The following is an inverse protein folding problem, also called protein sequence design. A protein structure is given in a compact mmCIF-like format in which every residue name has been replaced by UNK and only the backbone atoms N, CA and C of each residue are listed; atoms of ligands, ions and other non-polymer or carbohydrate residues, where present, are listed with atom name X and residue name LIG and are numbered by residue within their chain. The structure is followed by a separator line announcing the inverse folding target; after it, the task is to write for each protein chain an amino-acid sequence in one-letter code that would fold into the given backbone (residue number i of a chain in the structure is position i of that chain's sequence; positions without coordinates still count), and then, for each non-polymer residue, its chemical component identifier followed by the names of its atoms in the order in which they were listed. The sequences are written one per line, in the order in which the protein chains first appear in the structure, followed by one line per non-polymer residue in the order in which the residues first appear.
data_IF_340048060880
#
_entry.id   IF_340048060880
#
_cell.length_a   1.000
_cell.length_b   1.000
_cell.length_c   1.000
_cell.angle_alpha   90.00
_cell.angle_beta   90.00
_cell.angle_gamma   90.00
#
_symmetry.space_group_name_H-M   'P 1'
#
loop_
_entity.id
_entity.type
_entity.pdbx_description
1 polymer ?
#
# COMPACT_ATOMS: atom_id res chain seq x y z
N UNK A 1 -13.57 -5.90 -54.25
CA UNK A 1 -14.61 -4.79 -53.24
C UNK A 1 -15.10 -5.36 -51.95
N UNK A 2 -14.44 -5.27 -51.08
CA UNK A 2 -14.23 -6.14 -49.52
C UNK A 2 -13.74 -5.45 -48.39
N UNK A 3 -13.92 -4.28 -48.62
CA UNK A 3 -13.22 -3.44 -47.09
C UNK A 3 -14.48 -2.28 -45.95
N UNK A 4 -15.67 -2.85 -46.46
CA UNK A 4 -16.41 -1.30 -45.37
C UNK A 4 -16.54 -2.39 -44.55
N UNK A 5 -16.59 -3.53 -44.46
CA UNK A 5 -17.04 -4.43 -43.25
C UNK A 5 -16.19 -4.10 -42.17
N UNK A 6 -15.09 -4.34 -41.99
CA UNK A 6 -14.06 -4.03 -41.36
C UNK A 6 -13.98 -3.09 -40.15
N UNK A 7 -14.27 -1.07 -41.08
CA UNK A 7 -14.50 -0.47 -40.03
C UNK A 7 -15.37 -0.58 -39.66
N UNK A 8 -16.54 -1.19 -39.69
CA UNK A 8 -17.96 -0.51 -39.08
C UNK A 8 -17.45 -1.47 -37.84
N UNK A 9 -16.97 -2.89 -37.82
CA UNK A 9 -16.36 -4.09 -36.80
C UNK A 9 -15.13 -3.07 -35.84
N UNK A 10 -14.59 -2.49 -35.80
CA UNK A 10 -13.65 -1.73 -34.88
C UNK A 10 -14.16 -0.44 -34.55
N UNK A 11 -15.41 0.28 -35.11
CA UNK A 11 -16.21 1.44 -34.42
C UNK A 11 -17.13 1.18 -32.93
N UNK A 12 -17.65 -0.45 -33.38
CA UNK A 12 -18.49 -1.08 -32.42
C UNK A 12 -17.75 -1.31 -31.54
N UNK A 13 -15.98 -2.19 -31.43
CA UNK A 13 -15.51 -2.36 -30.14
C UNK A 13 -15.28 -0.77 -29.28
N UNK A 14 -14.84 -0.25 -30.41
CA UNK A 14 -14.36 1.67 -28.87
C UNK A 14 -15.65 1.77 -28.20
N UNK A 15 -16.75 1.35 -28.87
CA UNK A 15 -17.75 2.22 -28.13
C UNK A 15 -17.97 1.37 -26.81
N UNK A 16 -17.55 0.25 -26.44
CA UNK A 16 -17.89 -0.54 -25.47
C UNK A 16 -16.92 -0.14 -23.87
N UNK A 17 -16.29 0.25 -23.88
CA UNK A 17 -14.77 0.26 -23.35
C UNK A 17 -14.89 1.89 -22.75
N UNK A 18 -16.37 2.53 -22.67
CA UNK A 18 -16.35 3.52 -21.92
C UNK A 18 -17.38 3.65 -20.84
N UNK A 19 -17.57 2.69 -20.20
CA UNK A 19 -18.23 2.65 -18.74
C UNK A 19 -17.72 2.93 -17.91
N UNK A 20 -18.09 4.32 -17.85
CA UNK A 20 -17.41 5.26 -16.34
C UNK A 20 -17.96 4.49 -15.51
N UNK A 21 -17.36 3.67 -14.72
CA UNK A 21 -17.79 2.96 -13.41
C UNK A 21 -17.68 4.28 -12.39
N UNK A 22 -18.47 5.11 -12.11
CA UNK A 22 -18.95 5.88 -10.57
C UNK A 22 -19.34 4.54 -9.49
N UNK A 23 -18.14 4.48 -9.27
CA UNK A 23 -17.92 4.10 -7.72
C UNK A 23 -18.60 5.23 -7.16
N UNK A 24 -19.75 5.58 -6.94
CA UNK A 24 -20.21 6.35 -5.49
C UNK A 24 -19.41 6.03 -4.52
N UNK A 25 -18.12 6.54 -3.99
CA UNK A 25 -17.38 6.25 -2.76
C UNK A 25 -18.85 6.93 -1.88
N UNK A 26 -19.02 5.94 -1.08
CA UNK A 26 -19.75 6.67 -0.17
C UNK A 26 -18.69 6.84 1.02
N UNK A 27 -19.00 8.39 1.07
CA UNK A 27 -18.16 9.06 2.28
C UNK A 27 -17.99 8.42 3.75
N UNK A 28 -17.39 8.22 4.34
CA UNK A 28 -16.86 7.17 5.23
C UNK A 28 -16.31 8.63 6.42
N UNK A 29 -17.78 9.34 6.96
CA UNK A 29 -17.46 10.17 8.28
C UNK A 29 -16.62 9.11 9.34
N UNK A 30 -15.30 9.10 9.50
CA UNK A 30 -14.57 8.36 10.36
C UNK A 30 -14.39 10.26 11.37
N UNK A 31 -14.54 9.58 12.84
CA UNK A 31 -14.34 10.70 13.95
C UNK A 31 -12.77 11.15 13.98
N UNK A 32 -12.62 12.00 14.64
CA UNK A 32 -11.11 12.36 14.65
C UNK A 32 -10.72 11.53 16.03
N UNK A 33 -10.93 11.12 16.58
CA UNK A 33 -10.61 10.30 17.63
C UNK A 33 -10.59 8.74 16.96
N UNK A 34 -11.21 8.29 15.71
CA UNK A 34 -10.48 7.10 15.35
C UNK A 34 -9.70 7.09 14.38
N UNK A 35 -9.33 8.71 13.89
CA UNK A 35 -7.98 8.97 13.20
C UNK A 35 -6.88 8.62 13.92
N UNK A 36 -7.13 9.71 14.73
CA UNK A 36 -5.84 9.53 15.92
C UNK A 36 -5.27 8.17 16.54
N UNK A 37 -7.13 7.32 16.66
CA UNK A 37 -6.50 5.92 16.96
C UNK A 37 -5.42 4.98 16.13
N UNK A 38 -6.13 5.13 14.49
CA UNK A 38 -5.01 4.50 13.34
C UNK A 38 -3.53 5.30 13.69
N UNK A 39 -3.81 6.22 13.66
CA UNK A 39 -2.56 6.82 13.09
C UNK A 39 -1.64 7.02 14.76
N UNK A 40 -2.15 6.99 15.93
CA UNK A 40 -0.78 6.11 16.86
C UNK A 40 -0.80 4.47 16.81
N UNK A 41 -1.81 4.11 16.29
CA UNK A 41 -1.49 2.20 15.75
C UNK A 41 -0.66 2.20 15.47
N UNK A 42 -0.42 3.15 14.01
CA UNK A 42 0.65 3.03 12.59
C UNK A 42 1.58 3.45 13.27
N UNK A 43 2.04 4.27 14.07
CA UNK A 43 3.21 5.11 14.59
C UNK A 43 4.07 3.24 15.57
N UNK A 44 2.99 2.85 16.65
CA UNK A 44 3.65 1.61 17.10
C UNK A 44 4.38 0.36 16.10
N UNK A 45 3.25 0.39 15.16
CA UNK A 45 3.00 -0.70 14.47
C UNK A 45 4.89 -0.79 13.69
N UNK A 46 4.76 0.71 13.20
CA UNK A 46 6.22 1.24 11.96
C UNK A 46 7.54 1.63 13.05
N UNK A 47 7.25 1.28 14.14
CA UNK A 47 8.45 1.28 15.37
C UNK A 47 8.78 2.34 15.16
N UNK A 48 8.27 3.38 15.49
CA UNK A 48 8.87 4.39 15.06
C UNK A 48 9.12 5.71 16.53
N UNK A 49 9.50 6.18 17.23
CA UNK A 49 9.53 7.15 18.45
C UNK A 49 9.29 8.64 17.73
N UNK A 50 8.30 8.70 17.99
CA UNK A 50 7.61 10.21 17.99
C UNK A 50 7.63 11.17 19.42
N UNK A 51 7.59 12.58 19.46
CA UNK A 51 6.98 13.06 20.22
C UNK A 51 5.72 12.91 20.04
N UNK A 52 4.99 14.68 20.77
CA UNK A 52 3.62 14.42 20.97
C UNK A 52 2.80 14.40 19.22
N UNK A 53 3.19 13.15 18.81
CA UNK A 53 2.08 13.04 17.30
C UNK A 53 1.08 13.53 17.47
N UNK A 54 0.43 13.87 18.31
CA UNK A 54 -1.15 14.07 18.05
C UNK A 54 -1.67 15.90 17.53
N UNK A 55 -0.65 16.41 18.00
CA UNK A 55 0.01 17.33 17.62
C UNK A 55 0.01 17.89 15.74
N UNK A 56 1.07 16.92 15.58
CA UNK A 56 1.77 16.39 13.91
C UNK A 56 0.27 16.45 12.84
N UNK A 57 -0.65 15.64 13.50
CA UNK A 57 -1.73 14.45 12.87
C UNK A 57 -2.30 15.63 11.83
N UNK A 58 -2.27 16.53 10.93
CA UNK A 58 -3.33 17.13 9.73
C UNK A 58 -3.64 16.14 8.84
N UNK A 59 -4.57 16.78 8.40
CA UNK A 59 -5.29 15.90 6.89
C UNK A 59 -5.79 14.65 6.67
N UNK A 60 -6.38 14.17 8.09
CA UNK A 60 -6.60 12.92 8.65
C UNK A 60 -7.47 12.20 7.98
N UNK A 61 -8.33 13.25 7.25
CA UNK A 61 -9.32 12.30 6.70
C UNK A 61 -8.70 11.82 5.48
N UNK A 62 -7.31 12.34 4.78
CA UNK A 62 -7.45 12.01 3.18
C UNK A 62 -6.65 10.86 3.76
N UNK A 63 -6.10 10.44 4.89
CA UNK A 63 -5.49 9.17 5.12
C UNK A 63 -6.61 8.14 5.71
N UNK A 64 -7.48 8.51 5.94
CA UNK A 64 -8.43 7.27 6.57
C UNK A 64 -9.29 6.98 5.38
N UNK A 65 -9.14 7.75 4.35
CA UNK A 65 -9.93 7.50 3.17
C UNK A 65 -9.25 6.54 2.11
N UNK A 66 -7.75 7.08 2.02
CA UNK A 66 -6.94 5.99 1.49
C UNK A 66 -7.00 4.93 2.30
N UNK A 67 -6.88 4.57 3.66
CA UNK A 67 -6.53 2.95 3.97
C UNK A 67 -8.12 2.45 3.68
N UNK A 68 -9.28 3.41 4.09
CA UNK A 68 -10.82 2.49 3.52
C UNK A 68 -10.52 1.83 2.13
N UNK A 69 -10.33 2.88 1.36
CA UNK A 69 -9.80 2.31 -0.33
C UNK A 69 -8.90 1.30 -0.57
N UNK A 70 -7.87 0.89 0.59
CA UNK A 70 -6.91 -0.12 0.89
C UNK A 70 -7.68 -1.44 1.10
N UNK A 71 -8.87 -1.11 2.40
CA UNK A 71 -9.18 -2.10 3.03
C UNK A 71 -9.89 -3.47 2.21
N UNK A 72 -10.68 -2.15 1.26
CA UNK A 72 -11.88 -2.74 0.67
C UNK A 72 -11.50 -3.43 -0.51
N UNK A 73 -10.29 -3.08 -1.46
CA UNK A 73 -9.84 -3.51 -2.35
C UNK A 73 -8.81 -4.61 -1.77
N UNK A 74 -8.11 -5.09 -0.59
CA UNK A 74 -7.93 -6.17 0.06
C UNK A 74 -8.92 -6.64 0.57
N UNK A 75 -9.81 -6.30 0.56
CA UNK A 75 -10.69 -7.88 1.14
C UNK A 75 -11.10 -7.95 0.13
N UNK A 76 -11.63 -7.06 -1.14
CA UNK A 76 -12.13 -7.70 -2.16
C UNK A 76 -11.32 -8.78 -2.95
N UNK A 77 -9.73 -8.17 -2.89
CA UNK A 77 -8.99 -9.06 -3.75
C UNK A 77 -8.76 -10.31 -2.99
N UNK A 78 -9.02 -10.47 -1.67
CA UNK A 78 -8.69 -11.46 -0.96
C UNK A 78 -9.69 -12.67 -1.43
N UNK A 79 -11.00 -12.34 -0.66
CA UNK A 79 -12.37 -13.15 -1.63
C UNK A 79 -12.32 -13.60 -2.37
N UNK A 80 -12.31 -12.76 -3.86
CA UNK A 80 -12.09 -12.90 -5.06
C UNK A 80 -10.98 -13.69 -5.80
N UNK A 81 -9.74 -13.53 -4.57
CA UNK A 81 -8.60 -14.14 -5.32
C UNK A 81 -8.16 -13.24 -6.50
N UNK A 82 -8.51 -11.78 -6.78
CA UNK A 82 -8.35 -10.48 -7.54
C UNK A 82 -6.97 -10.32 -7.17
N UNK A 83 -6.05 -10.74 -8.18
CA UNK A 83 -4.85 -9.84 -7.19
C UNK A 83 -4.79 -8.71 -8.51
N UNK A 84 -5.14 -7.75 -8.80
CA UNK A 84 -5.61 -6.48 -9.50
C UNK A 84 -6.47 -5.69 -8.03
N UNK A 85 -7.01 -6.08 -7.56
CA UNK A 85 -7.25 -5.71 -6.30
C UNK A 85 -6.55 -5.90 -4.82
N UNK A 86 -5.79 -7.00 -4.55
CA UNK A 86 -4.72 -6.94 -4.32
C UNK A 86 -4.01 -5.73 -4.63
N UNK A 87 -3.71 -5.78 -5.57
CA UNK A 87 -2.57 -4.79 -6.10
C UNK A 87 -3.06 -3.54 -5.72
N UNK A 88 -4.24 -3.06 -6.21
CA UNK A 88 -5.08 -1.60 -5.60
C UNK A 88 -5.33 -1.04 -3.92
N UNK A 89 -5.31 -2.26 -3.70
CA UNK A 89 -5.53 -2.00 -2.21
C UNK A 89 -3.97 -2.07 -1.44
N UNK A 90 -3.01 -2.77 -1.93
CA UNK A 90 -1.49 -2.22 -1.49
C UNK A 90 -1.26 -0.78 -2.23
N UNK A 91 -0.99 -0.38 -3.11
CA UNK A 91 -1.31 1.20 -3.55
C UNK A 91 -1.80 1.96 -2.97
N UNK A 92 -3.05 1.71 -2.69
CA UNK A 92 -3.77 2.74 -2.09
C UNK A 92 -3.58 2.89 -0.68
N UNK A 93 -2.94 1.72 0.89
CA UNK A 93 -2.15 1.81 1.11
C UNK A 93 -0.94 2.43 1.36
N UNK A 94 -0.28 2.39 0.51
CA UNK A 94 1.05 3.10 -0.01
C UNK A 94 0.52 4.64 -0.16
N UNK A 95 -0.22 5.04 -0.62
CA UNK A 95 -0.58 6.60 -0.51
C UNK A 95 -1.24 6.96 0.74
N UNK A 96 -1.49 6.23 1.82
CA UNK A 96 -2.12 6.28 2.85
C UNK A 96 -0.79 6.50 4.06
N UNK A 97 0.11 5.56 3.78
CA UNK A 97 1.63 5.46 4.46
C UNK A 97 1.98 7.04 3.71
N UNK A 98 2.43 7.48 2.40
CA UNK A 98 2.54 8.34 2.53
C UNK A 98 1.81 9.86 3.21
N UNK A 99 0.91 9.77 3.05
CA UNK A 99 0.12 11.05 4.15
C UNK A 99 0.50 10.99 5.52
N UNK A 100 0.53 9.55 5.63
CA UNK A 100 0.69 9.51 7.46
C UNK A 100 2.71 10.05 7.33
N UNK A 101 3.41 9.98 6.33
CA UNK A 101 4.68 10.17 6.94
C UNK A 101 4.56 11.86 6.77
N UNK A 102 3.95 12.42 6.05
CA UNK A 102 3.92 14.13 5.54
C UNK A 102 2.84 14.60 6.48
N UNK A 103 2.48 13.76 7.54
CA UNK A 103 1.99 14.56 8.63
C UNK A 103 3.04 15.02 9.57
N UNK A 104 3.74 13.76 9.83
CA UNK A 104 4.34 13.57 10.84
C UNK A 104 5.90 14.62 10.61
N UNK A 105 6.18 14.84 9.32
CA UNK A 105 7.14 15.64 8.44
C UNK A 105 7.74 17.02 9.69
N UNK A 106 6.73 17.58 10.11
CA UNK A 106 6.88 18.97 10.85
C UNK A 106 7.18 18.57 12.66
N UNK A 107 7.21 17.20 12.83
CA UNK A 107 7.55 16.56 14.37
C UNK A 107 8.63 16.00 13.93
N UNK A 108 10.29 16.40 13.76
CA UNK A 108 11.22 16.02 13.92
C UNK A 108 11.64 14.83 13.04
N UNK A 109 10.79 14.51 12.65
CA UNK A 109 10.72 12.63 11.40
C UNK A 109 11.41 12.34 10.58
N UNK A 110 12.10 13.28 9.76
CA UNK A 110 12.82 13.21 8.43
C UNK A 110 13.18 12.11 8.17
N UNK A 111 13.89 11.48 8.69
CA UNK A 111 14.62 9.99 8.73
C UNK A 111 13.81 8.67 8.56
N UNK A 112 12.23 8.38 9.28
CA UNK A 112 11.12 7.99 9.01
C UNK A 112 10.24 8.52 7.95
N UNK A 113 10.11 9.90 7.99
CA UNK A 113 9.18 10.51 6.72
C UNK A 113 9.81 10.00 5.23
N UNK A 114 11.29 9.76 5.32
CA UNK A 114 11.74 9.59 3.88
C UNK A 114 11.70 8.06 3.84
N UNK A 115 11.96 7.33 4.65
CA UNK A 115 11.77 5.70 5.17
C UNK A 115 10.44 5.19 4.31
N UNK A 116 9.40 5.90 5.04
CA UNK A 116 8.21 5.37 4.68
C UNK A 116 7.52 6.33 3.43
N UNK A 117 7.92 7.80 2.80
CA UNK A 117 8.03 7.79 1.33
C UNK A 117 8.57 7.04 -0.03
N UNK A 118 9.47 6.64 1.02
CA UNK A 118 10.40 5.30 -0.40
C UNK A 118 9.69 4.09 -0.55
N UNK A 119 8.69 3.83 0.62
CA UNK A 119 8.33 2.42 0.31
C UNK A 119 6.95 2.68 0.11
N UNK A 120 6.18 4.13 0.13
CA UNK A 120 5.10 4.03 0.08
C UNK A 120 4.86 4.72 -1.31
N UNK A 121 5.72 5.07 -1.95
CA UNK A 121 5.68 5.18 -3.37
C UNK A 121 6.26 4.11 -4.43
N UNK A 122 7.02 2.97 -3.48
CA UNK A 122 7.17 1.59 -4.35
C UNK A 122 5.13 1.22 -4.08
N UNK A 123 4.74 1.17 -3.03
CA UNK A 123 2.96 0.45 -3.10
C UNK A 123 2.09 1.30 -4.24
N UNK A 124 2.39 2.21 -4.09
CA UNK A 124 1.79 3.10 -4.98
C UNK A 124 2.05 3.21 -6.61
N UNK A 125 3.15 2.89 -6.60
CA UNK A 125 3.58 2.37 -8.32
C UNK A 125 3.15 1.19 -8.65
N UNK A 126 2.04 0.10 -7.57
CA UNK A 126 1.39 -0.59 -8.29
C UNK A 126 2.56 -2.07 -8.06
N UNK A 127 1.75 -3.21 -8.87
CA UNK A 127 2.42 -4.33 -9.34
C UNK A 127 3.62 -4.34 -10.04
N UNK A 128 4.19 -2.91 -9.92
CA UNK A 128 5.42 -3.05 -10.79
C UNK A 128 6.20 -2.06 -9.83
N UNK A 129 5.72 -1.52 -8.97
CA UNK A 129 6.72 -0.28 -8.45
C UNK A 129 7.13 -1.44 -7.18
N UNK A 130 6.25 -2.17 -6.39
CA UNK A 130 6.69 -3.04 -5.77
C UNK A 130 7.36 -4.25 -6.47
N UNK A 131 8.19 -4.07 -7.18
CA UNK A 131 8.83 -5.51 -8.12
C UNK A 131 7.96 -6.45 -8.42
N UNK A 132 7.62 -7.22 -9.53
CA UNK A 132 7.11 -8.36 -10.08
C UNK A 132 7.98 -9.41 -9.16
N UNK A 133 8.73 -9.10 -8.31
CA UNK A 133 8.62 -10.01 -7.07
C UNK A 133 8.17 -9.89 -5.92
N UNK A 134 7.34 -9.08 -5.61
CA UNK A 134 6.41 -8.84 -4.20
C UNK A 134 4.88 -9.13 -4.81
N UNK A 135 5.09 -8.84 -6.22
CA UNK A 135 3.45 -9.48 -6.93
C UNK A 135 3.53 -10.92 -6.99
N UNK A 136 4.50 -11.37 -7.89
CA UNK A 136 4.79 -12.90 -7.86
C UNK A 136 5.10 -13.71 -6.90
N UNK A 137 6.44 -12.91 -6.13
CA UNK A 137 6.03 -13.61 -4.94
C UNK A 137 4.93 -13.50 -3.90
N UNK A 138 3.95 -12.38 -4.07
CA UNK A 138 2.89 -12.65 -3.22
C UNK A 138 2.36 -13.15 -3.28
N UNK A 139 1.89 -14.55 -4.40
CA UNK A 139 0.99 -15.30 -4.97
C UNK A 139 1.55 -16.81 -4.21
N UNK A 140 3.13 -16.55 -4.09
CA UNK A 140 3.74 -17.53 -3.43
C UNK A 140 4.61 -17.29 -1.89
N UNK A 141 3.98 -16.20 -1.42
CA UNK A 141 4.26 -15.37 -0.06
C UNK A 141 2.49 -16.02 0.77
N UNK A 142 1.89 -15.70 0.09
CA UNK A 142 0.64 -16.20 0.37
C UNK A 142 0.41 -17.83 0.66
N UNK A 143 2.08 -18.60 0.06
CA UNK A 143 1.89 -19.95 0.39
C UNK A 143 3.20 -20.15 1.61
N UNK A 144 3.79 -19.12 1.10
CA UNK A 144 5.28 -19.93 1.95
C UNK A 144 6.28 -18.60 3.43
N UNK A 145 5.13 -17.52 3.18
CA UNK A 145 5.19 -16.40 4.42
C UNK A 145 4.26 -16.02 4.82
N UNK A 146 3.29 -16.84 5.78
CA UNK A 146 2.18 -16.68 6.22
C UNK A 146 2.07 -14.98 7.00
N UNK A 147 3.69 -13.95 7.67
CA UNK A 147 3.40 -13.41 8.72
C UNK A 147 2.72 -11.73 7.76
N UNK A 148 3.12 -11.48 5.96
CA UNK A 148 2.44 -10.49 5.68
C UNK A 148 1.09 -10.61 5.32
N UNK A 149 0.28 -11.85 4.92
CA UNK A 149 -0.19 -12.11 4.72
C UNK A 149 -1.26 -12.22 5.95
N UNK A 150 -0.58 -12.48 6.71
CA UNK A 150 -1.80 -11.85 8.36
C UNK A 150 -1.56 -10.73 8.34
N UNK A 151 -0.84 -9.82 8.13
CA UNK A 151 -0.49 -8.28 9.09
C UNK A 151 -1.70 -7.77 7.60
N UNK A 152 -2.25 -8.05 6.52
CA UNK A 152 -2.97 -7.32 5.28
C UNK A 152 -4.37 -8.10 6.12
N UNK A 153 -4.63 -9.68 6.04
CA UNK A 153 -6.13 -9.82 6.80
C UNK A 153 -6.00 -8.97 8.16
N UNK A 154 -5.24 -8.53 8.95
CA UNK A 154 -5.25 -8.45 10.38
C UNK A 154 -5.84 -6.67 10.29
N UNK A 155 -5.10 -5.72 9.48
CA UNK A 155 -5.66 -4.71 9.22
C UNK A 155 -6.84 -4.88 8.80
N UNK A 156 -7.39 -5.61 7.32
CA UNK A 156 -9.06 -5.73 7.21
C UNK A 156 -9.71 -6.04 8.19
N UNK A 157 -9.55 -6.96 8.87
CA UNK A 157 -10.24 -7.62 9.56
C UNK A 157 -10.74 -6.53 10.82
N UNK A 158 -9.48 -5.56 11.32
CA UNK A 158 -9.21 -4.70 12.87
C UNK A 158 -10.46 -3.17 11.76
N UNK A 159 -9.78 -3.23 11.04
CA UNK A 159 -10.55 -2.11 10.26
C UNK A 159 -12.16 -2.01 10.49
N UNK A 160 -12.15 -3.26 9.56
CA UNK A 160 -14.01 -3.49 9.53
C UNK A 160 -15.21 -3.78 11.05
N UNK A 161 -14.06 -4.04 11.72
CA UNK A 161 -14.06 -4.37 13.66
C UNK A 161 -14.49 -3.03 14.24
N UNK A 162 -13.95 -1.83 13.71
CA UNK A 162 -13.82 -0.49 14.10
C UNK A 162 -12.65 -0.79 15.42
N UNK A 163 -11.72 -1.37 15.44
CA UNK A 163 -10.49 -0.92 15.97
C UNK A 163 -8.91 -0.79 15.10
N UNK A 164 -10.04 1.12 15.01
CA UNK A 164 -9.20 1.36 14.47
C UNK A 164 -7.39 1.76 14.74
N UNK A 165 -7.05 1.00 16.11
CA UNK A 165 -5.79 1.76 16.71
C UNK A 165 -4.95 0.23 16.18
N UNK A 166 -5.35 -0.98 16.32
CA UNK A 166 -4.92 -2.34 15.98
C UNK A 166 -4.95 -2.14 14.72
N UNK A 167 -5.86 -1.70 13.95
CA UNK A 167 -6.10 -1.63 12.33
C UNK A 167 -4.39 -0.99 11.94
N UNK A 168 -4.32 0.06 12.67
CA UNK A 168 -3.33 1.38 12.08
C UNK A 168 -1.53 0.20 12.68
N UNK A 169 -2.04 -0.40 14.04
CA UNK A 169 -0.49 -1.57 14.34
C UNK A 169 -0.52 -2.13 13.13
N UNK A 170 -1.23 -2.50 12.67
CA UNK A 170 -1.08 -4.09 11.43
C UNK A 170 -0.44 -2.97 10.48
N UNK A 171 -1.28 -1.61 9.95
CA UNK A 171 -0.27 -1.04 8.57
C UNK A 171 0.94 -0.42 8.59
N UNK A 172 1.48 -0.26 10.25
CA UNK A 172 2.94 0.11 10.71
C UNK A 172 3.45 -1.11 9.93
N UNK A 173 3.32 -2.32 10.96
CA UNK A 173 3.70 -3.45 10.45
C UNK A 173 3.99 -3.93 9.20
N UNK A 174 3.28 -3.76 8.51
CA UNK A 174 3.45 -4.05 6.83
C UNK A 174 4.32 -3.55 6.40
N UNK A 175 4.81 -1.98 6.75
CA UNK A 175 5.16 -0.87 5.82
C UNK A 175 6.69 -1.25 7.00
N UNK A 176 7.14 -1.66 8.34
CA UNK A 176 8.19 -1.52 8.39
C UNK A 176 8.51 -3.15 7.97
N UNK A 177 7.54 -3.84 7.53
CA UNK A 177 8.25 -5.31 7.15
C UNK A 177 9.20 -5.25 5.71
N UNK A 178 7.96 -4.52 5.03
CA UNK A 178 8.63 -3.97 3.91
C UNK A 178 10.24 -3.15 3.86
N UNK A 179 10.05 -1.91 4.27
CA UNK A 179 11.52 -1.31 4.69
C UNK A 179 12.31 -2.42 5.16
N UNK A 180 12.44 -3.82 6.31
CA UNK A 180 12.96 -4.45 6.24
C UNK A 180 13.57 -5.38 5.12
N UNK A 181 12.67 -5.60 4.22
CA UNK A 181 12.77 -6.34 2.94
C UNK A 181 13.60 -5.65 1.83
N UNK A 182 13.61 -4.38 1.81
CA UNK A 182 14.26 -3.82 1.02
C UNK A 182 15.81 -3.18 1.28
N UNK A 183 16.11 -3.04 2.46
CA UNK A 183 16.92 -3.10 2.86
C UNK A 183 18.31 -4.87 3.02
N UNK A 184 17.19 -5.43 2.67
CA UNK A 184 17.78 -6.86 2.41
C UNK A 184 18.13 -7.01 0.77
N UNK A 185 17.60 -6.68 0.24
CA UNK A 185 17.52 -6.59 -1.45
C UNK A 185 18.52 -5.91 -1.58
N UNK A 186 18.69 -4.92 -0.92
CA UNK A 186 19.49 -3.48 -1.46
C UNK A 186 21.41 -4.13 -0.82
N UNK A 187 21.06 -4.39 0.24
CA UNK A 187 22.43 -5.52 0.93
C UNK A 187 23.03 -6.57 -0.21
N UNK A 188 21.79 -7.65 -0.87
CA UNK A 188 22.41 -8.12 -1.72
C UNK A 188 22.73 -8.26 -3.07
N UNK A 189 22.24 -6.91 -3.47
CA UNK A 189 22.85 -6.44 -5.16
C UNK A 189 24.01 -5.68 -4.41
N UNK A 190 24.26 -4.84 -3.66
CA UNK A 190 25.82 -4.83 -3.19
C UNK A 190 27.06 -5.80 -3.31
N UNK A 191 26.71 -7.11 -2.31
CA UNK A 191 27.55 -8.15 -2.32
C UNK A 191 27.77 -8.27 -3.80
N UNK A 192 26.69 -9.07 -4.55
CA UNK A 192 26.86 -9.53 -5.83
C UNK A 192 28.06 -8.44 -6.38
N UNK A 193 27.72 -7.15 -6.70
CA UNK A 193 28.58 -6.18 -7.50
C UNK A 193 29.78 -6.21 -6.69
N UNK A 194 30.09 -6.46 -6.29
CA UNK A 194 31.74 -6.51 -5.12
C UNK A 194 31.85 -7.73 -5.49
N UNK A 195 31.37 -8.56 -5.18
CA UNK A 195 32.03 -9.96 -5.87
C UNK A 195 32.24 -10.51 -7.14
N UNK A 196 31.86 -9.40 -8.04
CA UNK A 196 31.83 -8.84 -9.53
C UNK A 196 33.10 -8.62 -9.92
N UNK A 197 33.38 -7.37 -9.05
CA UNK A 197 34.82 -6.97 -8.91
C UNK A 197 35.84 -6.99 -8.33
N UNK A 198 35.55 -8.16 -7.84
CA UNK A 198 37.17 -8.68 -7.04
C UNK A 198 37.32 -10.11 -8.15
N UNK A 199 36.62 -10.28 -9.41
CA UNK A 199 36.56 -11.09 -10.06
C UNK A 199 37.75 -10.52 -11.87
N UNK A 200 37.69 -9.01 -11.42
CA UNK A 200 38.03 -8.35 -12.33
C UNK A 200 39.50 -7.72 -12.48
N UNK A 201 40.18 -8.09 -11.17
CA UNK A 201 41.10 -7.44 -10.75
C UNK A 201 42.40 -8.78 -10.46
#
# INVERSE_FOLDING_TARGET
MQQPLFIALLLLIVSVCSAEVQISARAVNFSGGDAMNFLKGFLVGASGTFGNAEKCARDYQVIMDDIHFAVDHLSSGFSSKSAGDIGRGIASLGHGAIHVALSYKDCGAEGFVKSIEKIGKDMAGGPLGLLKVVVKEAINIFSNRKDLTNEFKGLTSKWRGGDYYGSGVEAGRIVATLMKYRRSLERRALRQAQSVKAIQN
#
